data_IF_914422163681
#
_entry.id   IF_914422163681
#
_cell.length_a   1.000
_cell.length_b   1.000
_cell.length_c   1.000
_cell.angle_alpha   90.00
_cell.angle_beta   90.00
_cell.angle_gamma   90.00
#
_symmetry.space_group_name_H-M   'P 1'
#
loop_
_entity.id
_entity.type
_entity.pdbx_description
1 polymer ?
#
# COMPACT_ATOMS: atom_id res chain seq x y z
N UNK A 1 -61.24 -20.39 -56.84
CA UNK A 1 -59.95 -20.49 -55.88
C UNK A 1 -59.15 -19.57 -55.78
N UNK A 2 -58.95 -18.30 -54.63
CA UNK A 2 -58.31 -17.77 -54.82
C UNK A 2 -57.24 -18.07 -54.85
N UNK A 3 -55.82 -18.38 -55.95
CA UNK A 3 -54.55 -18.76 -55.44
C UNK A 3 -53.65 -17.51 -54.32
N UNK A 4 -53.50 -18.10 -53.38
CA UNK A 4 -52.63 -17.15 -51.99
C UNK A 4 -51.60 -17.04 -52.59
N UNK A 5 -51.42 -16.05 -53.68
CA UNK A 5 -49.93 -15.77 -53.87
C UNK A 5 -49.25 -14.95 -52.36
N UNK A 6 -47.70 -15.94 -52.04
CA UNK A 6 -47.16 -15.17 -51.60
C UNK A 6 -46.15 -14.24 -52.18
N UNK A 7 -46.86 -13.66 -51.52
CA UNK A 7 -46.39 -11.72 -52.62
C UNK A 7 -44.38 -11.59 -51.84
N UNK A 8 -44.46 -12.10 -50.72
CA UNK A 8 -43.21 -11.81 -50.20
C UNK A 8 -42.74 -13.08 -49.30
N UNK A 9 -41.84 -12.98 -48.95
CA UNK A 9 -40.61 -14.16 -47.96
C UNK A 9 -39.64 -13.75 -47.00
N UNK A 10 -39.39 -14.00 -45.86
CA UNK A 10 -38.76 -13.72 -45.10
C UNK A 10 -37.16 -14.04 -45.42
N UNK A 11 -36.55 -13.38 -45.26
CA UNK A 11 -34.70 -13.19 -45.65
C UNK A 11 -33.75 -12.94 -44.62
N UNK A 12 -32.48 -13.37 -44.54
CA UNK A 12 -32.01 -13.38 -43.22
C UNK A 12 -31.09 -12.48 -43.40
N UNK A 13 -31.12 -10.83 -42.96
CA UNK A 13 -30.08 -9.93 -42.85
C UNK A 13 -29.09 -9.85 -42.61
N UNK A 14 -27.84 -9.79 -43.44
CA UNK A 14 -26.36 -10.06 -42.59
C UNK A 14 -25.85 -8.55 -42.74
N UNK A 15 -24.68 -7.84 -41.70
CA UNK A 15 -23.85 -7.08 -41.93
C UNK A 15 -23.13 -7.27 -42.89
N UNK A 16 -21.97 -6.32 -43.09
CA UNK A 16 -21.01 -6.76 -43.66
C UNK A 16 -19.75 -7.37 -43.53
N UNK A 17 -19.90 -7.45 -42.03
CA UNK A 17 -19.24 -8.86 -41.32
C UNK A 17 -19.35 -10.49 -41.63
N UNK A 18 -20.67 -10.38 -42.14
CA UNK A 18 -21.74 -11.64 -41.95
C UNK A 18 -22.56 -11.91 -40.90
N UNK A 19 -22.92 -11.20 -40.50
CA UNK A 19 -23.65 -10.94 -38.74
C UNK A 19 -25.13 -11.21 -38.96
N UNK A 20 -25.90 -12.50 -38.68
CA UNK A 20 -27.24 -12.00 -38.47
C UNK A 20 -27.60 -10.73 -37.84
N UNK A 21 -28.09 -9.84 -38.80
CA UNK A 21 -28.83 -8.43 -37.96
C UNK A 21 -30.49 -8.87 -37.92
N UNK A 22 -31.10 -9.78 -38.48
CA UNK A 22 -32.93 -10.09 -38.64
C UNK A 22 -33.26 -10.32 -39.08
N UNK A 23 -34.87 -10.48 -39.55
CA UNK A 23 -35.09 -10.99 -40.81
C UNK A 23 -35.94 -10.20 -41.47
N UNK A 24 -36.13 -9.95 -42.87
CA UNK A 24 -36.58 -8.66 -43.76
C UNK A 24 -37.14 -9.44 -44.75
N UNK A 25 -38.02 -8.85 -46.26
CA UNK A 25 -38.94 -9.56 -46.52
C UNK A 25 -38.26 -9.02 -48.07
N UNK A 26 -38.19 -10.50 -48.71
CA UNK A 26 -37.84 -10.75 -50.18
C UNK A 26 -39.28 -10.49 -50.87
N UNK A 27 -39.30 -9.89 -52.00
CA UNK A 27 -40.47 -9.52 -53.34
C UNK A 27 -40.52 -10.76 -54.10
N UNK A 28 -41.72 -11.33 -54.29
CA UNK A 28 -41.62 -12.13 -55.48
C UNK A 28 -41.53 -11.57 -56.48
N UNK A 29 -40.46 -12.07 -57.67
CA UNK A 29 -39.69 -11.64 -59.13
C UNK A 29 -41.04 -11.68 -59.71
N UNK A 30 -42.00 -10.63 -59.98
CA UNK A 30 -43.06 -11.08 -61.36
C UNK A 30 -43.10 -11.54 -62.72
N UNK A 31 -41.47 -10.81 -62.57
CA UNK A 31 -40.77 -11.13 -63.99
C UNK A 31 -39.84 -12.52 -64.33
N UNK A 32 -39.93 -13.68 -63.13
CA UNK A 32 -38.84 -14.13 -63.40
C UNK A 32 -40.39 -15.49 -63.01
N UNK A 33 -40.45 -16.17 -64.61
CA UNK A 33 -41.04 -17.53 -64.41
C UNK A 33 -40.97 -18.61 -63.63
N UNK A 34 -40.03 -18.91 -63.08
CA UNK A 34 -39.77 -20.01 -62.01
C UNK A 34 -40.53 -19.50 -60.47
N UNK A 35 -40.74 -18.37 -60.27
CA UNK A 35 -41.43 -18.30 -59.05
C UNK A 35 -40.14 -17.65 -57.80
N UNK A 36 -39.18 -17.64 -58.16
CA UNK A 36 -38.27 -17.05 -57.38
C UNK A 36 -38.68 -15.43 -56.97
N UNK A 37 -37.76 -14.79 -56.08
CA UNK A 37 -37.61 -13.52 -54.85
C UNK A 37 -36.80 -12.75 -55.51
N UNK A 38 -36.67 -11.59 -55.24
CA UNK A 38 -35.68 -10.75 -55.57
C UNK A 38 -35.71 -10.79 -54.11
N UNK A 39 -34.23 -11.29 -53.99
CA UNK A 39 -33.71 -10.92 -52.45
C UNK A 39 -32.92 -9.69 -52.32
N UNK A 40 -33.17 -8.67 -51.35
CA UNK A 40 -32.20 -7.43 -51.26
C UNK A 40 -30.55 -8.00 -50.68
N UNK A 41 -30.17 -6.98 -51.35
CA UNK A 41 -28.72 -6.97 -51.33
C UNK A 41 -28.41 -6.90 -49.51
N UNK A 42 -27.23 -8.08 -49.12
CA UNK A 42 -27.09 -8.40 -47.68
C UNK A 42 -27.70 -9.03 -47.35
N UNK A 43 -28.74 -9.84 -48.08
CA UNK A 43 -29.70 -11.04 -47.93
C UNK A 43 -29.32 -12.21 -48.49
N UNK A 44 -29.75 -13.57 -46.90
CA UNK A 44 -30.00 -14.89 -47.91
C UNK A 44 -31.09 -15.67 -47.48
N UNK A 45 -31.11 -16.89 -48.49
CA UNK A 45 -32.48 -17.16 -48.01
C UNK A 45 -32.21 -18.66 -47.06
N UNK A 46 -32.07 -18.52 -46.24
CA UNK A 46 -31.65 -19.73 -45.13
C UNK A 46 -32.29 -19.74 -44.04
N UNK A 47 -32.86 -20.69 -43.46
CA UNK A 47 -33.47 -20.37 -41.94
C UNK A 47 -32.66 -19.95 -41.04
N UNK A 48 -33.26 -18.97 -39.89
CA UNK A 48 -32.53 -17.82 -39.14
C UNK A 48 -32.22 -18.74 -38.29
N UNK A 49 -30.29 -18.12 -37.88
CA UNK A 49 -29.98 -18.88 -36.87
C UNK A 49 -30.75 -18.92 -35.53
N UNK A 50 -30.71 -20.10 -34.33
CA UNK A 50 -31.04 -20.29 -32.70
C UNK A 50 -30.72 -19.16 -32.01
N UNK A 51 -31.58 -18.56 -31.73
CA UNK A 51 -30.75 -17.68 -30.56
C UNK A 51 -30.12 -17.95 -29.42
N UNK A 52 -28.85 -17.82 -29.31
CA UNK A 52 -27.76 -18.43 -28.42
C UNK A 52 -27.51 -16.74 -27.48
N UNK A 53 -27.94 -17.50 -25.97
CA UNK A 53 -27.21 -15.80 -25.25
C UNK A 53 -25.75 -15.62 -25.31
N UNK A 54 -25.07 -14.65 -24.90
CA UNK A 54 -23.92 -13.95 -25.13
C UNK A 54 -23.13 -14.69 -26.79
N UNK A 55 -23.84 -15.01 -27.63
CA UNK A 55 -23.11 -15.11 -28.95
C UNK A 55 -24.22 -14.40 -30.16
N UNK A 56 -23.41 -13.92 -31.47
CA UNK A 56 -23.59 -13.71 -32.48
C UNK A 56 -23.52 -14.78 -33.48
N UNK A 57 -24.33 -14.61 -34.71
CA UNK A 57 -24.29 -15.83 -35.39
C UNK A 57 -23.63 -15.25 -36.82
N UNK A 58 -23.07 -15.38 -37.28
CA UNK A 58 -21.74 -15.23 -38.23
C UNK A 58 -22.18 -16.75 -39.42
N UNK A 59 -22.78 -16.03 -40.79
CA UNK A 59 -22.91 -17.34 -41.98
C UNK A 59 -21.33 -17.34 -42.29
N UNK A 60 -21.24 -18.50 -42.74
CA UNK A 60 -20.20 -19.26 -43.49
C UNK A 60 -19.97 -19.42 -45.02
N UNK A 61 -21.35 -19.47 -45.66
CA UNK A 61 -21.68 -19.57 -46.85
C UNK A 61 -22.13 -20.66 -46.90
N UNK A 62 -21.76 -21.63 -46.32
CA UNK A 62 -22.88 -22.81 -46.10
C UNK A 62 -23.65 -23.12 -44.80
N UNK A 63 -23.10 -22.63 -43.65
CA UNK A 63 -23.66 -22.79 -42.39
C UNK A 63 -23.71 -21.93 -41.33
N UNK A 64 -24.40 -21.72 -40.30
CA UNK A 64 -24.32 -20.75 -39.17
C UNK A 64 -23.15 -20.63 -38.17
N UNK A 65 -22.11 -19.97 -37.95
CA UNK A 65 -21.06 -19.89 -36.83
C UNK A 65 -21.36 -18.87 -35.74
N UNK A 66 -21.26 -19.74 -34.17
CA UNK A 66 -22.21 -19.23 -33.42
C UNK A 66 -20.75 -18.84 -32.85
N UNK A 67 -20.48 -17.35 -32.97
CA UNK A 67 -19.32 -16.35 -32.01
C UNK A 67 -19.66 -16.16 -31.01
N UNK A 68 -18.58 -15.61 -29.95
CA UNK A 68 -19.13 -14.91 -28.54
C UNK A 68 -19.04 -13.26 -29.05
N UNK A 69 -20.36 -12.96 -28.07
CA UNK A 69 -21.09 -11.15 -28.53
C UNK A 69 -20.58 -11.05 -26.94
N UNK A 70 -19.87 -9.99 -26.73
CA UNK A 70 -19.57 -9.02 -25.61
C UNK A 70 -19.99 -8.04 -25.99
N UNK A 71 -20.55 -7.80 -27.01
CA UNK A 71 -20.52 -6.01 -27.16
C UNK A 71 -21.50 -5.27 -26.23
N UNK A 72 -21.69 -3.73 -25.44
CA UNK A 72 -22.19 -3.36 -24.41
C UNK A 72 -21.42 -3.96 -23.31
N UNK A 73 -21.26 -5.07 -23.15
CA UNK A 73 -19.93 -5.20 -22.10
C UNK A 73 -19.03 -4.48 -21.26
N UNK A 74 -18.78 -4.53 -19.80
CA UNK A 74 -17.31 -3.44 -20.18
C UNK A 74 -16.24 -4.33 -19.29
N UNK A 75 -15.30 -4.66 -20.25
CA UNK A 75 -14.06 -5.25 -20.53
C UNK A 75 -13.04 -4.38 -19.48
N UNK A 76 -11.69 -4.21 -19.14
CA UNK A 76 -10.44 -3.48 -18.55
C UNK A 76 -9.63 -3.42 -19.19
N UNK A 77 -8.72 -2.69 -19.52
CA UNK A 77 -7.20 -2.63 -19.95
C UNK A 77 -6.62 -3.56 -18.98
N UNK A 78 -5.65 -4.66 -19.77
CA UNK A 78 -4.56 -5.02 -18.46
C UNK A 78 -3.46 -4.13 -18.19
N UNK A 79 -2.83 -3.25 -18.89
CA UNK A 79 -2.01 -2.47 -18.92
C UNK A 79 -2.34 -1.31 -18.19
N UNK A 80 -3.30 -0.48 -17.78
CA UNK A 80 -3.71 0.49 -16.89
C UNK A 80 -5.19 1.18 -16.75
N UNK A 81 -5.92 -0.38 -16.92
CA UNK A 81 -7.42 -0.69 -15.93
C UNK A 81 -8.37 -0.24 -16.55
N UNK A 82 -8.23 0.68 -17.81
CA UNK A 82 -9.28 1.79 -17.72
C UNK A 82 -10.16 0.75 -18.68
N UNK A 83 -11.83 1.35 -18.19
CA UNK A 83 -13.10 0.85 -18.40
C UNK A 83 -12.99 0.98 -19.89
N UNK A 84 -13.79 -0.30 -20.81
CA UNK A 84 -13.45 -0.25 -21.57
C UNK A 84 -14.93 -0.76 -22.54
N UNK A 85 -15.75 -0.29 -23.48
CA UNK A 85 -16.88 -0.94 -23.55
C UNK A 85 -16.52 -1.83 -24.86
N UNK A 86 -17.10 -3.25 -25.28
CA UNK A 86 -16.82 -3.97 -26.12
C UNK A 86 -17.63 -3.11 -27.64
N UNK A 87 -17.21 -3.33 -28.64
CA UNK A 87 -17.91 -3.07 -29.12
C UNK A 87 -18.12 -3.90 -30.79
N UNK A 88 -16.80 -4.98 -30.84
CA UNK A 88 -16.74 -6.16 -31.98
C UNK A 88 -17.31 -7.42 -31.35
N UNK A 89 -18.14 -8.34 -32.28
CA UNK A 89 -18.42 -9.54 -31.98
C UNK A 89 -16.86 -10.44 -32.21
N UNK A 90 -16.47 -11.42 -30.97
CA UNK A 90 -15.31 -12.13 -31.05
C UNK A 90 -15.15 -12.27 -29.77
N UNK A 91 -14.21 -13.26 -29.72
CA UNK A 91 -13.38 -13.08 -28.24
C UNK A 91 -12.47 -11.89 -27.77
N UNK A 92 -12.51 -11.40 -26.81
CA UNK A 92 -11.64 -10.25 -26.24
C UNK A 92 -10.48 -10.18 -26.47
N UNK A 93 -9.61 -9.53 -27.04
CA UNK A 93 -8.12 -9.18 -27.09
C UNK A 93 -7.38 -9.47 -25.45
N UNK A 94 -6.29 -10.07 -25.90
CA UNK A 94 -5.23 -10.47 -24.57
C UNK A 94 -5.06 -9.18 -23.71
N UNK A 95 -5.01 -7.98 -24.26
CA UNK A 95 -5.11 -6.58 -23.87
C UNK A 95 -6.77 -6.25 -23.05
N UNK A 96 -7.33 -6.82 -23.05
CA UNK A 96 -8.45 -6.76 -22.03
C UNK A 96 -8.50 -8.23 -20.95
N UNK A 97 -9.55 -8.03 -19.74
CA UNK A 97 -10.17 -8.63 -18.66
C UNK A 97 -11.72 -8.41 -18.23
N UNK A 98 -11.87 -9.10 -18.47
CA UNK A 98 -13.84 -8.65 -17.46
C UNK A 98 -13.66 -8.15 -16.17
N UNK A 99 -12.12 -8.36 -15.81
CA UNK A 99 -11.71 -8.50 -14.42
C UNK A 99 -11.74 -7.03 -14.08
N UNK A 100 -12.55 -6.31 -13.29
CA UNK A 100 -12.65 -4.95 -12.89
C UNK A 100 -10.90 -4.39 -11.72
N UNK A 101 -10.33 -3.78 -11.89
CA UNK A 101 -9.25 -3.73 -10.92
C UNK A 101 -9.45 -3.11 -9.61
N UNK A 102 -9.46 -3.83 -8.65
CA UNK A 102 -10.00 -3.61 -7.09
C UNK A 102 -9.99 -2.41 -7.15
N UNK A 103 -8.81 -1.76 -6.74
CA UNK A 103 -7.93 -0.38 -7.01
C UNK A 103 -7.83 0.22 -7.59
N UNK A 104 -7.23 1.75 -7.71
CA UNK A 104 -6.05 2.27 -8.75
C UNK A 104 -4.64 1.45 -8.12
N UNK A 105 -4.17 1.05 -7.36
CA UNK A 105 -3.65 0.58 -6.57
C UNK A 105 -2.75 -1.02 -7.03
N UNK A 106 -3.63 -1.71 -8.26
CA UNK A 106 -3.64 -2.58 -8.49
C UNK A 106 -2.79 -2.62 -9.81
N UNK A 107 -2.44 -3.71 -10.48
CA UNK A 107 -1.59 -3.94 -11.74
C UNK A 107 -1.70 -5.10 -11.97
N UNK A 108 -2.34 -5.63 -13.92
CA UNK A 108 -2.40 -6.81 -13.67
C UNK A 108 -0.63 -7.56 -13.99
N UNK A 109 -0.62 -9.01 -13.20
CA UNK A 109 0.07 -9.51 -12.99
C UNK A 109 0.38 -10.86 -14.77
N UNK A 110 -0.35 -10.39 -15.36
CA UNK A 110 -0.52 -11.38 -16.36
C UNK A 110 -1.43 -12.54 -16.39
N UNK A 111 -2.39 -12.31 -14.87
CA UNK A 111 -3.30 -13.70 -14.85
C UNK A 111 -4.53 -12.82 -13.66
N UNK A 112 -3.90 -11.91 -12.83
CA UNK A 112 -5.39 -11.38 -12.23
C UNK A 112 -4.52 -9.83 -11.72
N UNK A 113 -5.15 -9.30 -11.36
CA UNK A 113 -5.10 -7.90 -11.03
C UNK A 113 -4.30 -7.98 -9.21
N UNK A 114 -2.98 -7.29 -9.15
CA UNK A 114 -2.33 -7.82 -7.90
C UNK A 114 -1.97 -6.25 -7.32
N UNK A 115 -1.27 -5.88 -6.18
CA UNK A 115 -1.07 -4.27 -5.73
C UNK A 115 0.16 -4.06 -6.59
N UNK A 116 0.44 -3.25 -7.14
CA UNK A 116 1.62 -2.70 -8.13
C UNK A 116 2.81 -2.25 -7.10
N UNK A 117 3.79 -2.10 -7.96
CA UNK A 117 5.48 -2.32 -7.34
C UNK A 117 5.42 -0.65 -6.95
N UNK A 118 4.76 0.05 -7.23
CA UNK A 118 4.41 1.83 -6.92
C UNK A 118 4.26 1.38 -5.89
N UNK A 119 2.15 0.94 -5.11
CA UNK A 119 2.00 0.68 -4.42
C UNK A 119 2.43 0.13 -3.16
N UNK A 120 3.36 -1.32 -3.48
CA UNK A 120 4.13 -1.47 -2.45
C UNK A 120 5.48 -0.60 -1.74
N UNK A 121 6.06 0.20 -2.72
CA UNK A 121 6.71 1.17 -2.26
C UNK A 121 6.09 2.19 -1.30
N UNK A 122 5.11 2.12 -1.69
CA UNK A 122 4.15 3.72 -1.29
C UNK A 122 4.05 2.98 0.32
N UNK A 123 3.30 1.86 0.32
CA UNK A 123 2.76 1.01 1.49
C UNK A 123 4.17 0.86 2.30
N UNK A 124 5.34 0.62 2.24
CA UNK A 124 6.89 0.09 2.49
C UNK A 124 6.95 1.73 3.14
N UNK A 125 7.13 2.86 2.49
CA UNK A 125 7.66 4.03 2.80
C UNK A 125 7.00 4.45 4.16
N UNK A 126 5.53 4.59 3.94
CA UNK A 126 4.59 5.02 4.87
C UNK A 126 4.38 3.97 6.38
N UNK A 127 5.04 2.83 6.15
CA UNK A 127 5.19 2.03 7.32
C UNK A 127 6.42 2.80 8.08
N UNK A 128 7.72 2.94 7.47
CA UNK A 128 9.10 3.12 7.39
C UNK A 128 8.11 4.14 8.35
N UNK A 129 8.01 5.43 7.72
CA UNK A 129 8.09 6.90 8.17
C UNK A 129 6.83 6.72 9.63
N UNK A 130 5.92 5.74 9.80
CA UNK A 130 5.31 5.97 10.86
C UNK A 130 6.10 4.88 12.24
N UNK A 131 6.89 4.05 11.72
CA UNK A 131 7.81 3.44 12.66
C UNK A 131 8.53 4.23 12.83
N UNK A 132 9.24 4.86 12.56
CA UNK A 132 10.50 5.78 13.24
C UNK A 132 10.12 6.57 13.84
N UNK A 133 8.72 7.47 13.39
CA UNK A 133 8.11 8.21 14.63
C UNK A 133 7.35 7.77 15.89
N UNK A 134 7.47 6.58 15.94
CA UNK A 134 6.94 5.72 17.12
C UNK A 134 7.90 5.42 17.83
N UNK A 135 9.00 4.94 17.12
CA UNK A 135 10.92 4.49 17.66
C UNK A 135 11.30 5.61 18.82
N UNK A 136 11.28 6.76 18.15
CA UNK A 136 11.88 8.14 18.18
C UNK A 136 10.72 8.67 19.73
N UNK A 137 9.60 8.59 19.16
CA UNK A 137 8.23 8.94 20.73
C UNK A 137 8.90 7.94 21.90
N UNK A 138 8.70 6.77 21.54
CA UNK A 138 9.07 5.85 22.42
C UNK A 138 10.22 6.05 23.31
N UNK A 139 11.22 5.85 22.68
CA UNK A 139 12.93 6.55 22.94
C UNK A 139 12.92 8.01 24.11
N UNK A 140 12.44 9.35 23.70
CA UNK A 140 11.88 10.05 24.31
C UNK A 140 11.17 10.32 25.19
N UNK A 141 10.55 9.29 24.96
CA UNK A 141 9.23 8.70 26.61
C UNK A 141 9.90 8.18 27.93
N UNK A 142 10.99 7.33 27.30
CA UNK A 142 11.56 6.74 28.46
C UNK A 142 12.59 7.63 28.90
N UNK A 143 13.36 8.65 28.33
CA UNK A 143 14.46 9.39 28.83
C UNK A 143 13.35 10.62 29.88
N UNK A 144 12.32 10.93 29.32
CA UNK A 144 11.28 12.05 29.95
C UNK A 144 10.77 11.36 31.48
N UNK A 145 10.59 10.27 31.67
CA UNK A 145 9.90 9.52 32.12
C UNK A 145 11.13 8.94 33.51
N UNK A 146 12.18 8.81 33.05
CA UNK A 146 13.41 8.31 34.08
C UNK A 146 14.14 9.60 34.51
N UNK A 147 14.30 10.64 33.58
CA UNK A 147 14.47 12.03 34.05
C UNK A 147 13.77 13.01 35.11
N UNK A 148 12.37 12.50 34.57
CA UNK A 148 11.23 13.04 35.39
C UNK A 148 11.07 14.92 34.75
N UNK A 149 11.32 14.59 33.42
CA UNK A 149 11.16 15.93 32.77
C UNK A 149 9.76 16.99 32.84
N UNK A 150 9.07 15.73 33.22
CA UNK A 150 7.28 16.39 32.79
C UNK A 150 7.04 17.02 34.58
N UNK A 151 7.71 16.81 35.28
CA UNK A 151 7.88 17.52 36.72
C UNK A 151 8.31 18.84 36.76
N UNK A 152 9.54 18.98 35.83
CA UNK A 152 10.71 20.35 36.34
C UNK A 152 10.23 21.16 35.19
N UNK A 153 10.20 22.62 35.79
CA UNK A 153 10.35 23.46 34.74
C UNK A 153 11.43 23.55 34.22
N UNK A 154 10.74 24.41 32.31
CA UNK A 154 12.57 24.26 31.37
C UNK A 154 13.46 24.81 31.98
N UNK A 155 13.39 26.10 32.52
CA UNK A 155 14.67 27.48 33.23
C UNK A 155 15.40 25.77 34.43
N UNK A 156 14.98 25.07 34.85
CA UNK A 156 15.52 23.86 36.14
C UNK A 156 16.83 23.41 34.89
N UNK A 157 15.68 22.58 34.04
CA UNK A 157 16.54 21.83 33.12
C UNK A 157 17.44 22.70 31.94
N UNK A 158 17.36 23.54 31.57
CA UNK A 158 18.66 24.22 31.14
C UNK A 158 19.68 24.37 31.67
N UNK A 159 19.53 24.64 33.21
CA UNK A 159 20.97 24.41 34.00
C UNK A 159 21.60 22.88 34.66
N UNK A 160 21.12 22.15 34.06
CA UNK A 160 21.52 20.56 34.64
C UNK A 160 22.74 20.30 34.12
N UNK A 161 23.01 20.96 32.56
CA UNK A 161 24.37 20.07 31.89
C UNK A 161 25.26 21.02 32.89
N UNK A 162 25.29 22.21 33.30
CA UNK A 162 26.42 22.85 33.98
C UNK A 162 26.24 22.27 35.05
N UNK A 163 24.85 21.99 36.06
CA UNK A 163 25.09 21.46 37.59
C UNK A 163 26.10 19.96 37.30
N UNK A 164 25.82 19.19 36.00
CA UNK A 164 26.15 17.94 35.85
C UNK A 164 27.81 18.56 35.94
N UNK A 165 28.31 19.34 34.28
CA UNK A 165 29.88 19.52 34.40
C UNK A 165 30.54 20.24 35.98
N UNK A 166 29.95 20.95 37.08
CA UNK A 166 30.76 21.48 38.00
C UNK A 166 30.59 20.14 39.06
N UNK A 167 29.89 19.04 38.98
CA UNK A 167 29.83 17.64 39.78
C UNK A 167 30.79 16.68 39.18
N UNK A 168 30.80 16.80 37.99
CA UNK A 168 31.58 15.84 37.51
C UNK A 168 33.28 16.83 37.97
N UNK A 169 33.80 17.39 37.61
CA UNK A 169 34.42 18.37 37.71
C UNK A 169 34.89 18.35 39.51
N UNK A 170 34.09 18.75 40.32
CA UNK A 170 34.41 18.32 41.49
C UNK A 170 34.51 17.22 42.45
N UNK A 171 34.12 16.02 41.30
CA UNK A 171 34.39 14.37 41.92
C UNK A 171 35.48 14.07 41.52
N UNK A 172 36.34 14.58 40.62
CA UNK A 172 37.85 14.75 39.88
C UNK A 172 38.46 14.72 40.93
N UNK A 173 38.35 16.56 40.85
CA UNK A 173 39.48 17.23 41.81
C UNK A 173 38.44 18.08 42.88
N UNK A 174 38.42 17.90 44.31
CA UNK A 174 37.45 18.36 45.12
C UNK A 174 37.44 19.65 45.46
N UNK A 175 38.57 20.46 44.87
CA UNK A 175 39.20 21.91 44.77
C UNK A 175 38.09 22.68 43.65
N UNK A 176 37.87 22.10 42.93
CA UNK A 176 37.22 22.61 41.29
C UNK A 176 35.84 23.32 41.74
N UNK A 177 35.47 24.82 41.28
CA UNK A 177 34.48 25.66 41.57
C UNK A 177 33.58 25.19 41.33
N UNK A 178 32.30 24.92 41.69
CA UNK A 178 30.86 24.95 41.75
C UNK A 178 30.16 25.58 42.23
N UNK A 179 30.51 27.32 41.04
CA UNK A 179 29.58 28.25 41.76
C UNK A 179 27.67 28.09 41.66
N UNK A 180 27.66 27.14 40.90
CA UNK A 180 25.52 27.03 40.59
C UNK A 180 25.48 26.24 41.11
N UNK A 181 25.43 25.11 41.66
CA UNK A 181 25.74 24.22 42.71
C UNK A 181 25.75 24.61 44.40
N UNK A 182 26.72 25.72 44.57
CA UNK A 182 27.03 26.30 45.85
C UNK A 182 25.76 27.06 45.81
N UNK A 183 25.55 27.88 45.00
CA UNK A 183 24.45 29.14 45.31
C UNK A 183 23.19 28.20 45.55
N UNK A 184 23.06 27.19 44.81
CA UNK A 184 21.55 25.79 44.94
C UNK A 184 21.68 25.91 46.11
N UNK A 185 23.00 25.41 47.24
CA UNK A 185 23.15 24.60 48.15
C UNK A 185 22.50 25.71 49.34
N UNK A 186 23.27 27.15 49.00
CA UNK A 186 23.31 28.12 49.80
C UNK A 186 21.77 29.07 49.70
N UNK A 187 20.68 29.04 48.85
CA UNK A 187 19.60 28.92 48.47
C UNK A 187 18.87 27.51 49.40
N UNK A 188 18.96 26.65 49.60
CA UNK A 188 18.00 25.63 50.09
C UNK A 188 18.62 24.89 51.42
N UNK A 189 19.96 25.84 51.94
CA UNK A 189 19.74 25.46 53.45
C UNK A 189 20.72 24.41 53.66
N UNK A 190 20.82 23.63 52.48
CA UNK A 190 21.52 22.77 52.38
C UNK A 190 23.19 21.97 52.70
N UNK A 191 23.50 20.96 52.82
CA UNK A 191 25.20 20.40 52.88
C UNK A 191 25.69 20.46 51.48
N UNK A 192 26.63 21.56 51.05
CA UNK A 192 26.73 21.83 49.37
C UNK A 192 27.42 20.22 49.04
N UNK A 193 28.16 19.45 49.56
CA UNK A 193 28.90 18.49 49.40
C UNK A 193 27.85 17.48 49.00
N UNK A 194 26.79 17.01 50.01
CA UNK A 194 25.88 16.47 49.50
C UNK A 194 25.13 16.58 48.32
N UNK A 195 25.00 17.61 48.13
CA UNK A 195 24.16 18.25 47.06
C UNK A 195 25.54 18.08 45.83
N UNK A 196 26.23 18.18 45.37
CA UNK A 196 27.49 18.26 44.85
C UNK A 196 27.22 16.28 44.42
N UNK A 197 27.94 15.58 45.16
CA UNK A 197 28.19 14.43 45.28
C UNK A 197 26.54 13.58 44.46
N UNK A 198 25.00 14.23 45.33
CA UNK A 198 23.92 12.96 44.39
C UNK A 198 23.68 14.08 43.31
N UNK A 199 24.57 15.20 42.98
CA UNK A 199 24.10 15.52 41.21
C UNK A 199 25.00 14.99 40.34
N UNK A 200 26.48 14.39 40.91
CA UNK A 200 27.29 13.11 40.09
C UNK A 200 26.70 12.31 39.79
N UNK A 201 26.04 11.37 40.80
CA UNK A 201 25.09 10.21 40.53
C UNK A 201 24.21 10.11 39.50
N UNK A 202 23.43 11.77 39.61
CA UNK A 202 22.03 11.53 38.78
C UNK A 202 23.03 12.07 37.57
N UNK A 203 23.86 12.49 36.93
CA UNK A 203 24.54 13.00 36.02
C UNK A 203 25.44 11.79 35.71
N UNK A 204 25.92 11.33 36.26
CA UNK A 204 26.54 9.78 35.36
C UNK A 204 25.24 8.48 34.97
N UNK A 205 23.92 8.56 35.76
CA UNK A 205 23.31 7.31 35.67
C UNK A 205 22.39 8.02 33.78
N UNK A 206 21.98 9.37 34.18
CA UNK A 206 21.56 10.28 33.04
C UNK A 206 22.26 10.20 32.08
N UNK A 207 23.55 10.17 31.70
CA UNK A 207 24.63 9.67 31.02
C UNK A 207 24.24 8.53 30.27
N UNK A 208 24.48 7.99 30.99
CA UNK A 208 24.12 5.86 30.95
C UNK A 208 23.31 5.75 30.19
N UNK A 209 22.21 6.03 30.78
CA UNK A 209 21.08 5.40 30.39
C UNK A 209 20.56 6.37 28.61
N UNK A 210 21.13 7.72 28.84
CA UNK A 210 20.45 8.33 27.50
C UNK A 210 21.64 7.84 26.03
N UNK A 211 22.41 7.46 26.86
CA UNK A 211 23.80 7.11 26.07
C UNK A 211 23.38 5.39 25.33
N UNK A 212 22.51 4.46 26.01
CA UNK A 212 22.06 3.09 25.80
C UNK A 212 20.65 3.52 25.00
N UNK A 213 19.53 4.51 26.09
CA UNK A 213 18.85 4.29 24.39
C UNK A 213 19.15 5.14 23.20
N UNK A 214 19.45 6.21 23.30
CA UNK A 214 20.30 6.22 22.02
C UNK A 214 20.87 5.36 20.85
N UNK A 215 21.28 4.50 21.43
CA UNK A 215 21.84 3.45 20.71
C UNK A 215 20.78 2.16 20.36
N UNK A 216 20.24 1.82 21.23
CA UNK A 216 18.76 1.50 21.05
C UNK A 216 18.05 2.18 19.43
N UNK A 217 17.80 3.00 20.07
CA UNK A 217 16.98 3.73 18.82
C UNK A 217 17.36 3.62 17.68
N UNK A 218 18.92 3.92 17.52
CA UNK A 218 19.53 3.70 16.33
C UNK A 218 19.44 2.76 15.29
N UNK A 219 19.30 1.17 16.38
CA UNK A 219 19.41 0.08 15.76
C UNK A 219 18.44 -0.33 15.35
N UNK A 220 17.38 -0.12 16.06
CA UNK A 220 15.55 0.16 15.60
C UNK A 220 15.58 0.88 14.70
N UNK A 221 16.18 2.24 13.96
CA UNK A 221 16.29 2.80 12.74
C UNK A 221 17.08 2.16 12.05
N UNK A 222 17.67 1.66 12.11
CA UNK A 222 18.72 0.86 10.49
C UNK A 222 17.62 -0.72 10.41
N UNK A 223 17.04 -1.57 11.34
CA UNK A 223 16.13 -2.13 11.15
C UNK A 223 15.31 -1.81 10.33
N UNK A 224 14.24 -0.77 10.55
CA UNK A 224 13.38 0.49 9.49
C UNK A 224 13.97 0.08 8.55
N UNK A 225 15.24 0.87 8.47
CA UNK A 225 15.03 1.05 6.90
C UNK A 225 16.13 -0.23 6.10
N UNK A 226 16.40 -1.21 6.90
CA UNK A 226 16.48 -2.35 5.81
C UNK A 226 15.27 -3.35 5.62
N UNK A 227 14.20 -3.16 6.20
CA UNK A 227 12.90 -3.79 5.87
C UNK A 227 12.63 -3.73 4.68
N UNK A 228 12.23 -4.89 4.22
CA UNK A 228 11.58 -5.18 2.75
C UNK A 228 9.95 -5.16 2.58
N UNK A 229 9.54 -5.09 3.80
CA UNK A 229 7.99 -5.23 3.84
C UNK A 229 7.46 -4.70 5.32
N UNK A 230 6.14 -3.78 4.78
CA UNK A 230 5.42 -3.51 6.08
C UNK A 230 5.65 -4.30 7.11
N UNK A 231 4.81 -5.60 6.99
CA UNK A 231 5.18 -6.65 8.14
C UNK A 231 6.70 -6.61 9.22
N UNK A 232 7.75 -6.26 7.79
CA UNK A 232 9.05 -6.64 8.55
C UNK A 232 9.27 -5.06 9.41
N UNK A 233 8.92 -4.20 8.75
CA UNK A 233 8.84 -2.83 9.28
C UNK A 233 7.92 -2.90 11.10
N UNK A 234 6.66 -3.47 10.76
CA UNK A 234 5.84 -3.98 12.04
C UNK A 234 6.59 -4.56 13.20
N UNK A 235 7.36 -5.45 12.77
CA UNK A 235 7.97 -6.24 13.95
C UNK A 235 9.06 -5.58 14.33
N UNK A 236 9.49 -4.58 14.16
CA UNK A 236 10.83 -3.81 14.98
C UNK A 236 10.36 -3.28 16.61
N UNK A 237 10.64 -3.83 17.13
CA UNK A 237 10.64 -3.30 18.71
C UNK A 237 10.91 -2.02 18.93
N UNK A 238 10.16 -1.69 20.23
CA UNK A 238 10.10 0.03 20.42
C UNK A 238 10.18 0.42 22.01
N UNK A 239 10.29 -0.81 22.47
CA UNK A 239 11.03 -1.18 23.97
C UNK A 239 12.53 -0.58 24.10
N UNK A 240 12.68 0.74 24.83
CA UNK A 240 13.33 1.43 24.93
C UNK A 240 14.05 1.43 26.36
N UNK A 241 13.03 0.92 27.80
CA UNK A 241 12.78 1.18 28.92
C UNK A 241 13.32 0.30 29.71
N UNK A 242 13.59 -1.00 29.04
CA UNK A 242 14.67 -2.11 30.12
C UNK A 242 15.94 -1.19 30.13
N UNK A 243 15.99 -1.97 31.52
CA UNK A 243 16.87 -1.44 32.38
C UNK A 243 18.66 -2.16 31.78
N UNK A 244 19.46 -1.53 31.37
CA UNK A 244 20.60 -1.95 31.08
C UNK A 244 21.39 -2.98 32.06
N UNK A 245 21.62 -3.66 31.35
CA UNK A 245 22.21 -5.50 32.63
C UNK A 245 23.25 -4.59 33.16
N UNK A 246 22.85 -4.93 34.72
CA UNK A 246 23.55 -4.81 35.21
C UNK A 246 25.17 -5.08 35.22
N UNK A 247 26.27 -4.44 35.02
CA UNK A 247 27.35 -4.64 34.94
C UNK A 247 27.80 -5.85 35.92
N UNK A 248 27.85 -6.99 36.30
CA UNK A 248 27.98 -7.32 37.66
C UNK A 248 29.89 -7.30 37.46
N UNK A 249 30.38 -6.26 38.23
CA UNK A 249 31.71 -6.21 38.19
C UNK A 249 32.11 -6.99 39.11
N UNK A 250 32.53 -8.31 38.63
CA UNK A 250 33.37 -9.43 38.78
C UNK A 250 34.86 -8.23 39.77
N UNK A 251 34.49 -8.54 40.93
CA UNK A 251 36.29 -7.94 40.94
C UNK A 251 36.55 -9.57 41.56
N UNK A 252 37.23 -9.73 41.13
CA UNK A 252 38.01 -11.62 41.32
C UNK A 252 39.27 -10.76 41.69
N UNK A 253 39.13 -10.56 43.39
CA UNK A 253 40.86 -10.26 43.99
C UNK A 253 41.28 -11.56 43.95
N UNK A 254 42.10 -11.86 43.56
CA UNK A 254 43.15 -12.96 43.30
C UNK A 254 44.50 -12.50 44.48
N UNK A 255 44.29 -13.14 45.39
CA UNK A 255 45.06 -13.43 46.56
C UNK A 255 46.63 -14.21 45.76
N UNK A 256 47.52 -13.38 45.76
CA UNK A 256 48.73 -14.28 46.01
C UNK A 256 49.98 -13.18 46.82
#
# INVERSE_FOLDING_TARGET
MSQNIQWTKPVCQLDSDGLYMGQTEAELDVYARNGSYIIPGGCIDVEPPEAREDHAARWTGEAWEYIPDHRGKTAYRTDNGQAVIIDTVGEISDGLTFDAPPTMWHSWNGKKWAIGKEAKAEQLAQAQAAKLAEVNRAAQACIDQAAGLDKVPQFEVATWTIQALEAKAWHADNAAATPTLDAIAGARGIPAQALKQKAYEKAVRFELLTAHVAGLRQAAEDKIYAAQTPEDVAAVQCDFCTTPPSQTTTTEVADE
#
